data_IF_122449025807
#
_entry.id   IF_122449025807
#
_cell.length_a   1.000
_cell.length_b   1.000
_cell.length_c   1.000
_cell.angle_alpha   90.00
_cell.angle_beta   90.00
_cell.angle_gamma   90.00
#
_symmetry.space_group_name_H-M   'P 1'
#
loop_
_entity.id
_entity.type
_entity.pdbx_description
1 polymer ?
#
# COMPACT_ATOMS: atom_id res chain seq x y z
N UNK A 1 23.48 -9.93 4.63
CA UNK A 1 22.30 -9.36 3.97
C UNK A 1 21.28 -8.71 5.70
N UNK A 2 21.43 -6.92 5.48
CA UNK A 2 20.23 -7.29 6.57
C UNK A 2 18.71 -7.56 6.07
N UNK A 3 18.27 -8.10 6.94
CA UNK A 3 16.50 -8.19 6.52
C UNK A 3 15.59 -7.29 6.47
N UNK A 4 15.31 -6.68 5.56
CA UNK A 4 14.50 -5.36 5.79
C UNK A 4 12.98 -5.84 5.74
N UNK A 5 12.72 -6.51 5.74
CA UNK A 5 10.73 -7.15 5.66
C UNK A 5 10.46 -6.35 6.86
N UNK A 6 9.50 -5.80 6.97
CA UNK A 6 8.54 -5.30 8.16
C UNK A 6 9.29 -3.77 8.01
N UNK A 7 10.35 -3.57 7.63
CA UNK A 7 10.68 -1.90 7.73
C UNK A 7 10.33 -0.91 7.16
N UNK A 8 10.15 0.22 7.26
CA UNK A 8 10.07 1.40 6.99
C UNK A 8 10.88 2.21 5.95
N UNK A 9 11.23 2.47 5.17
CA UNK A 9 11.74 3.41 4.27
C UNK A 9 10.44 5.03 4.25
N UNK A 10 11.43 5.94 4.88
CA UNK A 10 11.28 7.45 4.75
C UNK A 10 11.71 8.12 3.47
N UNK A 11 10.95 8.58 2.65
CA UNK A 11 11.80 9.16 2.05
C UNK A 11 12.05 10.80 2.18
N UNK A 12 13.67 10.95 1.58
CA UNK A 12 14.73 12.12 1.83
C UNK A 12 13.50 13.41 1.54
N UNK A 13 14.27 14.60 2.27
CA UNK A 13 13.55 15.97 2.05
C UNK A 13 13.38 16.48 0.84
N UNK A 14 14.60 16.29 0.13
CA UNK A 14 14.79 16.43 -0.95
C UNK A 14 14.45 15.46 -2.61
N UNK A 15 14.11 14.58 -2.11
CA UNK A 15 13.52 13.23 -3.06
C UNK A 15 12.67 14.32 -4.05
N UNK A 16 13.19 14.25 -5.65
CA UNK A 16 12.85 14.63 -6.62
C UNK A 16 11.50 14.03 -7.20
N UNK A 17 11.40 12.59 -7.47
CA UNK A 17 10.79 11.75 -7.79
C UNK A 17 9.45 11.63 -7.01
N UNK A 18 8.56 12.44 -7.83
CA UNK A 18 6.67 12.80 -7.60
C UNK A 18 6.42 11.37 -6.92
N UNK A 19 6.88 10.21 -7.71
CA UNK A 19 5.99 8.96 -7.38
C UNK A 19 6.11 8.97 -5.41
N UNK A 20 7.36 9.20 -5.29
CA UNK A 20 8.13 8.87 -4.03
C UNK A 20 8.21 10.32 -2.90
N UNK A 21 8.35 11.18 -3.18
CA UNK A 21 8.07 12.23 -3.01
C UNK A 21 7.35 12.42 -1.43
N UNK A 22 7.88 12.51 -0.06
CA UNK A 22 7.19 12.80 1.08
C UNK A 22 6.40 11.37 1.28
N UNK A 23 6.63 10.40 0.83
CA UNK A 23 6.40 8.88 1.53
C UNK A 23 6.89 8.24 2.32
N UNK A 24 5.61 7.08 3.12
CA UNK A 24 6.17 6.44 4.42
C UNK A 24 5.95 4.84 3.43
N UNK A 25 7.17 4.12 2.75
CA UNK A 25 7.09 2.42 2.62
C UNK A 25 7.33 1.93 3.30
N UNK A 26 6.29 1.00 3.48
CA UNK A 26 6.59 -0.37 3.99
C UNK A 26 6.98 -1.18 3.19
N UNK A 27 8.05 -2.25 3.33
CA UNK A 27 8.47 -3.85 3.21
C UNK A 27 7.90 -4.55 3.51
N UNK A 28 6.97 -5.32 2.63
CA UNK A 28 6.34 -5.90 2.77
C UNK A 28 7.19 -7.60 2.58
N UNK A 29 8.19 -7.89 1.40
CA UNK A 29 9.05 -8.93 1.30
C UNK A 29 9.89 -8.48 0.81
N UNK A 30 11.49 -9.25 0.79
CA UNK A 30 12.72 -9.15 0.31
C UNK A 30 12.66 -10.28 -0.64
N UNK A 31 12.80 -10.42 -2.22
CA UNK A 31 13.14 -11.68 -2.61
C UNK A 31 14.51 -11.43 -2.91
N UNK A 32 15.63 -12.67 -2.71
CA UNK A 32 16.98 -12.63 -3.36
C UNK A 32 17.09 -12.98 -4.65
N UNK A 33 17.34 -12.03 -5.38
CA UNK A 33 17.57 -11.41 -6.90
C UNK A 33 15.89 -10.91 -7.84
N UNK A 34 15.30 -10.85 -7.05
CA UNK A 34 13.97 -10.29 -7.48
C UNK A 34 13.15 -9.29 -6.65
N UNK A 35 13.98 -8.49 -5.74
CA UNK A 35 14.49 -7.25 -5.17
C UNK A 35 13.55 -6.85 -4.07
N UNK A 36 12.86 -6.06 -4.52
CA UNK A 36 11.81 -5.44 -2.31
C UNK A 36 10.23 -5.25 -3.36
N UNK A 37 9.61 -5.88 -2.59
CA UNK A 37 8.20 -5.45 -2.39
C UNK A 37 7.84 -5.17 -1.70
N UNK A 38 6.75 -3.65 -1.67
CA UNK A 38 6.81 -2.45 -0.72
C UNK A 38 5.62 -1.55 -0.90
N UNK A 39 4.70 -1.29 -0.41
CA UNK A 39 3.59 -0.25 -0.25
C UNK A 39 4.16 1.07 0.35
N UNK A 40 3.46 1.88 -0.26
CA UNK A 40 3.48 3.54 0.62
C UNK A 40 2.18 3.72 1.11
N UNK A 41 2.39 3.92 1.81
CA UNK A 41 1.25 3.82 3.29
C UNK A 41 0.36 5.25 3.42
N UNK A 42 1.01 6.18 3.09
CA UNK A 42 0.66 7.68 3.15
C UNK A 42 0.24 8.27 2.26
N UNK A 43 0.09 7.75 0.69
CA UNK A 43 -0.96 8.53 -0.19
C UNK A 43 -2.58 7.94 -0.28
N UNK A 44 -3.26 8.67 0.84
CA UNK A 44 -4.75 8.48 0.37
C UNK A 44 -5.14 8.68 -0.78
N UNK A 45 -6.29 8.38 -1.32
CA UNK A 45 -7.25 8.34 -2.47
C UNK A 45 -8.33 8.99 -2.36
N UNK A 46 -8.95 9.22 -2.94
CA UNK A 46 -10.34 9.93 -2.72
C UNK A 46 -11.67 8.20 -2.64
N UNK A 47 -11.24 7.19 -2.61
CA UNK A 47 -11.92 6.16 -3.03
C UNK A 47 -11.55 5.48 -1.49
N UNK A 48 -12.82 4.57 -1.13
CA UNK A 48 -13.26 3.67 -0.15
C UNK A 48 -13.14 2.73 -0.25
N UNK A 49 -13.70 1.14 0.39
CA UNK A 49 -13.07 -0.07 0.24
C UNK A 49 -14.75 -0.37 -0.49
N UNK A 50 -16.11 0.57 -0.02
CA UNK A 50 -16.66 0.00 -0.91
C UNK A 50 -17.26 0.50 -1.90
N UNK A 51 -16.00 1.46 -2.62
CA UNK A 51 -15.93 1.44 -4.05
C UNK A 51 -15.52 0.86 -5.07
N UNK A 52 -14.56 0.27 -4.12
CA UNK A 52 -13.53 -0.78 -5.01
C UNK A 52 -14.85 -2.13 -5.12
N UNK A 53 -15.13 -2.38 -3.52
CA UNK A 53 -16.58 -3.96 -4.08
C UNK A 53 -17.56 -3.78 -4.90
N UNK A 54 -17.77 -2.42 -5.10
CA UNK A 54 -19.04 -2.27 -6.09
C UNK A 54 -18.37 -1.95 -7.64
N UNK A 55 -16.93 -2.10 -7.87
CA UNK A 55 -16.45 -2.45 -8.88
C UNK A 55 -15.94 -3.51 -9.31
N UNK A 56 -15.76 -4.57 -7.90
CA UNK A 56 -15.71 -5.70 -8.59
C UNK A 56 -16.82 -6.56 -8.16
N UNK A 57 -17.96 -6.87 -7.60
CA UNK A 57 -19.28 -7.04 -7.35
C UNK A 57 -19.23 -7.66 -6.75
N UNK A 58 -18.61 -7.23 -5.41
CA UNK A 58 -19.09 -8.26 -3.98
C UNK A 58 -19.16 -7.29 -3.16
N UNK A 59 -19.59 -7.79 -1.88
CA UNK A 59 -20.20 -6.87 -1.06
C UNK A 59 -19.08 -6.60 0.11
N UNK A 60 -19.03 -5.18 0.83
CA UNK A 60 -18.10 -4.87 1.41
C UNK A 60 -18.91 -4.33 2.52
N UNK A 61 -18.99 -4.55 3.93
CA UNK A 61 -19.96 -3.78 4.95
C UNK A 61 -19.24 -2.98 5.88
N UNK A 62 -20.18 -2.86 6.82
CA UNK A 62 -19.53 -1.87 7.87
C UNK A 62 -18.89 -2.81 9.16
N UNK A 63 -17.88 -2.25 9.84
CA UNK A 63 -17.53 -1.02 9.52
C UNK A 63 -16.08 -0.65 8.74
N UNK A 64 -15.83 -2.07 7.67
CA UNK A 64 -14.95 -1.98 6.67
C UNK A 64 -15.23 -1.24 5.23
N UNK A 65 -16.80 -0.93 4.70
CA UNK A 65 -16.68 0.11 3.62
C UNK A 65 -16.53 0.81 3.71
N UNK A 66 -16.44 1.37 4.86
CA UNK A 66 -15.69 3.38 4.72
C UNK A 66 -14.25 3.05 4.56
N UNK A 67 -13.23 2.22 5.40
CA UNK A 67 -12.17 2.08 5.22
C UNK A 67 -11.13 2.75 3.73
N UNK A 68 -10.30 3.63 4.03
CA UNK A 68 -9.51 4.29 3.12
C UNK A 68 -8.60 3.66 2.01
N UNK A 69 -8.79 3.57 0.89
CA UNK A 69 -8.16 3.48 -0.44
C UNK A 69 -6.74 4.00 -0.37
N UNK A 70 -5.46 3.39 -0.40
CA UNK A 70 -4.38 4.07 -0.56
C UNK A 70 -3.57 3.32 -1.84
N UNK A 71 -2.76 4.68 -2.48
CA UNK A 71 -2.11 4.15 -3.61
C UNK A 71 -0.90 3.61 -3.03
N UNK A 72 -0.75 2.38 -3.41
CA UNK A 72 0.17 1.58 -2.91
C UNK A 72 1.94 1.98 -3.68
N UNK A 73 1.78 2.62 -4.84
CA UNK A 73 2.90 2.17 -5.67
C UNK A 73 2.21 3.26 -7.20
N UNK A 74 3.61 3.07 -7.95
CA UNK A 74 3.47 3.28 -9.33
C UNK A 74 3.04 2.18 -10.27
N UNK A 75 3.68 0.36 -9.44
CA UNK A 75 2.89 -0.24 -10.19
C UNK A 75 1.86 -1.22 -9.70
N UNK A 76 1.30 -2.21 -10.06
CA UNK A 76 0.13 -3.28 -9.75
C UNK A 76 -0.85 -2.56 -9.57
N UNK A 77 -1.09 -1.39 -10.57
CA UNK A 77 -2.70 -0.73 -10.39
C UNK A 77 -3.50 -1.71 -10.14
N UNK A 78 -3.44 -2.85 -10.84
CA UNK A 78 -4.55 -3.67 -11.58
C UNK A 78 -5.04 -4.50 -10.17
N UNK A 79 -4.07 -4.89 -9.15
CA UNK A 79 -4.46 -5.45 -7.86
C UNK A 79 -4.10 -4.81 -6.79
N UNK A 80 -5.67 -4.96 -5.98
CA UNK A 80 -5.66 -4.58 -4.62
C UNK A 80 -4.73 -5.33 -3.52
N UNK A 81 -3.97 -4.81 -2.56
CA UNK A 81 -3.38 -5.40 -1.40
C UNK A 81 -4.49 -4.91 0.04
N UNK A 82 -4.22 -5.56 0.43
CA UNK A 82 -5.17 -5.29 2.02
C UNK A 82 -4.17 -5.65 2.97
N UNK A 83 -3.67 -4.68 3.89
CA UNK A 83 -2.75 -4.32 4.99
C UNK A 83 -3.36 -4.60 6.41
N UNK A 84 -3.69 -5.45 7.10
CA UNK A 84 -4.54 -5.94 8.47
C UNK A 84 -3.57 -6.21 9.61
N UNK A 85 -3.75 -6.40 10.73
CA UNK A 85 -3.25 -7.20 11.58
C UNK A 85 -3.62 -8.28 11.72
N UNK A 86 -2.78 -9.27 12.19
CA UNK A 86 -3.52 -10.88 12.31
C UNK A 86 -4.84 -11.30 12.76
N UNK A 87 -5.36 -10.52 13.74
CA UNK A 87 -6.65 -10.54 14.36
C UNK A 87 -7.76 -10.39 13.18
N UNK A 88 -7.66 -9.90 12.25
CA UNK A 88 -8.75 -10.01 10.95
C UNK A 88 -8.80 -11.11 10.36
#
# INVERSE_FOLDING_TARGET
MQDLQGSIIIAAPNMLDETFAKTVVYIASVEEGDGVLGFIINRPTNLCLLDIADQLGVEATEPHASARVFRGGPVGNQHGFVLHTPDY
#
